data_IF_512750443721
#
_entry.id   IF_512750443721
#
_cell.length_a   1.000
_cell.length_b   1.000
_cell.length_c   1.000
_cell.angle_alpha   90.00
_cell.angle_beta   90.00
_cell.angle_gamma   90.00
#
_symmetry.space_group_name_H-M   'P 1'
#
loop_
_entity.id
_entity.type
_entity.pdbx_description
1 polymer ?
#
# COMPACT_ATOMS: atom_id res chain seq x y z
N UNK A 1 16.10 0.23 -0.07
CA UNK A 1 17.38 1.48 0.42
C UNK A 1 17.78 2.79 0.20
N UNK A 2 17.44 3.21 -1.01
CA UNK A 2 17.29 4.49 -1.85
C UNK A 2 16.13 4.89 -0.80
N UNK A 3 15.15 4.64 -1.07
CA UNK A 3 13.68 5.63 -0.65
C UNK A 3 14.09 5.76 0.76
N UNK A 4 14.33 4.95 1.49
CA UNK A 4 14.88 5.15 2.55
C UNK A 4 16.10 6.40 3.03
N UNK A 5 16.89 6.48 2.08
CA UNK A 5 18.17 7.40 2.23
C UNK A 5 17.56 8.89 1.67
N UNK A 6 16.50 9.12 0.44
CA UNK A 6 15.93 10.17 0.41
C UNK A 6 14.89 11.00 1.32
N UNK A 7 14.57 10.43 2.25
CA UNK A 7 13.58 10.08 3.41
C UNK A 7 14.18 10.68 4.80
N UNK A 8 15.59 10.67 4.72
CA UNK A 8 16.36 11.43 5.66
C UNK A 8 15.93 10.79 6.85
N UNK A 9 14.73 9.79 7.21
CA UNK A 9 15.06 9.27 8.71
C UNK A 9 16.41 8.62 9.20
N UNK A 10 17.13 8.25 8.79
CA UNK A 10 18.53 7.58 8.99
C UNK A 10 18.17 6.40 9.87
N UNK A 11 17.44 5.69 9.91
CA UNK A 11 16.50 4.56 9.95
C UNK A 11 17.10 2.85 9.03
N UNK A 12 18.12 2.38 9.89
CA UNK A 12 18.26 1.32 8.92
C UNK A 12 17.21 -0.04 8.83
N UNK A 13 16.99 -1.22 8.00
CA UNK A 13 15.89 -1.94 8.16
C UNK A 13 16.37 -3.19 9.58
N UNK A 14 17.50 -3.16 9.86
CA UNK A 14 17.99 -3.33 11.36
C UNK A 14 17.83 -2.90 12.41
N UNK A 15 17.30 -1.36 12.78
CA UNK A 15 16.85 -0.74 13.70
C UNK A 15 15.24 -0.65 13.66
N UNK A 16 14.75 -1.34 12.17
CA UNK A 16 13.32 -1.54 12.12
C UNK A 16 13.08 -2.87 12.69
N UNK A 17 13.86 -4.19 12.26
CA UNK A 17 13.33 -5.17 12.93
C UNK A 17 14.29 -5.23 14.46
N UNK A 18 14.45 -4.73 15.13
CA UNK A 18 14.76 -5.02 16.11
C UNK A 18 13.96 -3.87 17.08
N UNK A 19 13.82 -3.11 17.21
CA UNK A 19 12.40 -2.62 17.43
C UNK A 19 11.57 -3.04 17.27
N UNK A 20 11.25 -3.27 16.66
CA UNK A 20 9.53 -4.77 16.55
C UNK A 20 9.77 -5.56 17.73
N UNK A 21 11.22 -6.44 17.35
CA UNK A 21 11.27 -7.47 18.55
C UNK A 21 11.55 -6.97 20.09
N UNK A 22 11.88 -5.88 20.17
CA UNK A 22 12.29 -5.53 21.58
C UNK A 22 10.88 -5.20 21.85
N UNK A 23 9.73 -4.41 21.70
CA UNK A 23 8.28 -4.21 22.11
C UNK A 23 7.93 -5.34 22.02
N UNK A 24 7.91 -6.46 21.45
CA UNK A 24 7.37 -7.58 21.42
C UNK A 24 7.92 -8.15 22.95
N UNK A 25 8.94 -8.18 23.14
CA UNK A 25 9.58 -8.95 24.17
C UNK A 25 9.44 -8.34 25.72
N UNK A 26 8.53 -7.33 25.42
CA UNK A 26 8.32 -6.46 26.77
C UNK A 26 6.61 -6.40 26.52
N UNK A 27 6.30 -6.96 25.72
CA UNK A 27 4.52 -7.59 25.91
C UNK A 27 3.66 -6.50 25.30
N UNK A 28 4.42 -5.35 24.74
CA UNK A 28 3.57 -4.12 23.73
C UNK A 28 3.03 -4.64 22.53
N UNK A 29 2.14 -4.06 22.00
CA UNK A 29 1.11 -4.65 21.03
C UNK A 29 1.91 -3.77 19.73
N UNK A 30 2.44 -4.03 18.67
CA UNK A 30 3.49 -3.39 17.73
C UNK A 30 2.73 -2.88 16.16
N UNK A 31 2.53 -2.14 15.48
CA UNK A 31 1.89 -1.59 14.96
C UNK A 31 2.59 -1.00 13.88
N UNK A 32 3.02 -1.09 12.30
CA UNK A 32 3.69 -0.65 11.29
C UNK A 32 2.53 0.30 10.69
N UNK A 33 3.80 1.30 9.52
CA UNK A 33 2.99 1.70 8.57
C UNK A 33 4.06 2.06 7.56
N UNK A 34 3.82 1.80 6.39
CA UNK A 34 4.32 1.92 5.22
C UNK A 34 3.99 2.57 4.22
N UNK A 35 4.73 3.22 3.13
CA UNK A 35 3.81 4.02 1.63
C UNK A 35 4.39 3.53 0.83
N UNK A 36 3.84 3.01 -0.17
CA UNK A 36 4.24 3.01 -1.49
C UNK A 36 3.59 3.85 -2.33
N UNK A 37 4.64 4.04 -3.73
CA UNK A 37 4.47 5.26 -4.84
C UNK A 37 4.96 6.57 -4.37
N UNK A 38 6.21 6.09 -3.43
CA UNK A 38 7.55 7.50 -3.89
C UNK A 38 7.99 8.10 -4.82
N UNK A 39 8.37 9.11 -4.86
CA UNK A 39 9.69 9.33 -6.35
C UNK A 39 10.17 8.59 -6.10
N UNK A 40 10.75 8.15 -7.35
CA UNK A 40 11.55 7.24 -8.42
C UNK A 40 11.21 5.48 -7.73
N UNK A 41 9.69 5.33 -6.91
CA UNK A 41 9.53 4.01 -7.29
C UNK A 41 9.00 3.56 -8.45
N UNK A 42 9.92 1.62 -8.61
CA UNK A 42 9.35 1.08 -9.12
C UNK A 42 8.40 -0.09 -8.86
N UNK A 43 7.53 -0.40 -9.54
CA UNK A 43 6.96 -2.47 -9.05
C UNK A 43 7.88 -2.85 -8.96
N UNK A 44 9.03 -3.06 -8.98
CA UNK A 44 10.26 -4.13 -8.27
C UNK A 44 10.95 -3.75 -7.31
N UNK A 45 10.69 -2.47 -6.99
CA UNK A 45 11.39 -1.52 -5.59
C UNK A 45 9.81 -1.50 -4.56
N UNK A 46 8.80 -1.17 -5.09
CA UNK A 46 7.48 -1.79 -3.66
C UNK A 46 7.27 -2.96 -3.46
N UNK A 47 7.72 -4.27 -4.73
CA UNK A 47 8.19 -5.42 -3.75
C UNK A 47 9.02 -6.14 -3.21
N UNK A 48 9.88 -5.16 -3.13
CA UNK A 48 10.59 -5.53 -2.29
C UNK A 48 10.39 -4.73 -0.61
N UNK A 49 9.52 -3.50 -0.84
CA UNK A 49 8.67 -3.18 0.46
C UNK A 49 7.92 -3.96 1.27
N UNK A 50 6.81 -4.48 -0.18
CA UNK A 50 6.17 -5.55 0.54
C UNK A 50 6.88 -6.71 1.11
N UNK A 51 7.74 -7.51 0.37
CA UNK A 51 8.45 -8.67 1.33
C UNK A 51 9.16 -8.44 2.52
N UNK A 52 9.95 -6.65 2.37
CA UNK A 52 10.27 -6.73 3.95
C UNK A 52 9.18 -6.71 5.15
N UNK A 53 7.60 -6.10 4.32
CA UNK A 53 6.93 -5.61 5.41
C UNK A 53 6.07 -7.14 5.64
N UNK A 54 6.23 -8.13 5.11
CA UNK A 54 5.83 -9.24 5.17
C UNK A 54 7.10 -10.32 6.03
N UNK A 55 8.31 -9.74 6.06
CA UNK A 55 9.19 -10.48 7.08
C UNK A 55 9.27 -10.20 8.43
N UNK A 56 8.11 -9.17 8.74
CA UNK A 56 8.78 -8.46 9.90
C UNK A 56 7.62 -9.19 10.98
N UNK A 57 8.13 -10.42 11.56
CA UNK A 57 7.29 -10.89 12.62
C UNK A 57 7.21 -10.94 13.78
N UNK A 58 7.85 -9.69 14.12
CA UNK A 58 7.19 -9.20 15.30
C UNK A 58 6.26 -7.66 15.40
N UNK A 59 6.25 -7.43 14.12
CA UNK A 59 5.06 -6.73 13.64
C UNK A 59 3.78 -7.20 13.57
N UNK A 60 2.83 -6.69 14.55
CA UNK A 60 1.33 -7.22 14.25
C UNK A 60 -0.15 -6.99 13.47
N UNK A 61 0.08 -5.56 13.45
CA UNK A 61 -0.58 -5.01 12.30
C UNK A 61 0.00 -3.97 11.50
N UNK A 62 -0.33 -3.73 10.54
CA UNK A 62 -0.24 -3.04 9.37
C UNK A 62 -0.51 -2.04 8.74
N UNK A 63 -0.41 -0.71 8.23
CA UNK A 63 -1.23 0.45 7.59
C UNK A 63 0.00 0.60 6.32
N UNK A 64 -0.55 -0.10 5.25
CA UNK A 64 -0.03 0.55 3.59
C UNK A 64 -0.69 1.19 3.69
N UNK A 65 0.03 2.77 3.04
CA UNK A 65 -0.76 3.75 1.91
C UNK A 65 -0.30 3.90 1.03
N UNK A 66 -0.94 4.34 0.44
CA UNK A 66 -0.36 4.94 -1.09
C UNK A 66 -0.02 6.72 -1.11
N UNK A 67 1.00 7.21 -1.62
CA UNK A 67 1.42 8.85 -1.40
C UNK A 67 0.51 9.45 -1.68
N UNK A 68 -0.11 10.66 -0.62
CA UNK A 68 -0.99 11.01 -1.24
C UNK A 68 -0.56 12.21 -1.05
N UNK A 69 0.15 13.17 -1.98
CA UNK A 69 0.69 14.73 -2.56
C UNK A 69 0.14 15.59 -2.02
N UNK A 70 0.08 15.94 -0.86
CA UNK A 70 -0.65 16.94 -0.22
C UNK A 70 -0.11 18.66 -0.63
N UNK A 71 -0.94 19.79 -1.66
CA UNK A 71 -0.30 20.86 -1.81
C UNK A 71 0.41 21.61 -0.71
N UNK A 72 1.80 22.05 -1.04
CA UNK A 72 2.47 23.15 -0.14
C UNK A 72 3.77 22.04 0.99
N UNK A 73 2.96 20.32 -0.05
CA UNK A 73 4.71 19.82 0.56
C UNK A 73 5.36 19.34 -0.44
N UNK A 74 6.83 18.79 -0.52
CA UNK A 74 8.03 18.47 -1.07
C UNK A 74 7.05 17.59 -2.02
N UNK A 75 6.54 16.92 -1.65
CA UNK A 75 5.45 15.82 -2.25
C UNK A 75 4.85 15.94 -3.99
N UNK A 76 4.52 17.47 -3.42
CA UNK A 76 3.50 17.90 -4.23
C UNK A 76 4.17 18.71 -5.41
N UNK A 77 5.24 19.30 -5.13
CA UNK A 77 5.79 19.70 -5.88
C UNK A 77 6.80 18.88 -7.06
N UNK A 78 6.81 17.81 -6.48
CA UNK A 78 7.72 16.22 -7.42
C UNK A 78 6.25 15.73 -8.34
N UNK A 79 5.39 15.75 -7.47
CA UNK A 79 4.19 15.19 -8.43
C UNK A 79 3.43 15.81 -9.93
N UNK A 80 3.61 17.08 -9.24
CA UNK A 80 3.20 18.53 -10.29
C UNK A 80 4.58 18.74 -11.34
N UNK A 81 5.64 18.36 -10.98
CA UNK A 81 6.76 18.69 -11.55
C UNK A 81 7.42 17.64 -12.63
N UNK A 82 6.80 16.22 -12.29
CA UNK A 82 7.40 15.62 -13.23
C UNK A 82 8.27 14.53 -12.32
N UNK A 83 9.36 14.98 -10.81
CA UNK A 83 9.87 14.17 -10.17
C UNK A 83 10.05 13.02 -10.02
N UNK A 84 11.20 12.61 -10.16
CA UNK A 84 11.25 11.08 -9.82
C UNK A 84 10.02 10.10 -10.61
N UNK A 85 9.31 10.53 -11.58
CA UNK A 85 8.92 10.07 -12.72
C UNK A 85 7.30 9.76 -11.74
N UNK A 86 7.28 10.55 -10.79
CA UNK A 86 5.69 11.05 -10.14
C UNK A 86 5.24 11.88 -11.10
N UNK A 87 3.31 11.39 -11.39
CA UNK A 87 2.71 12.75 -11.78
C UNK A 87 1.62 12.67 -11.02
N UNK A 88 1.00 13.64 -11.01
CA UNK A 88 -0.57 14.03 -10.63
C UNK A 88 -1.64 14.00 -11.08
N UNK A 89 -2.67 13.10 -11.02
CA UNK A 89 -3.36 12.47 -11.83
C UNK A 89 -5.20 13.37 -11.37
N UNK A 90 -4.89 13.91 -10.29
CA UNK A 90 -6.40 14.66 -9.80
C UNK A 90 -6.24 15.65 -8.92
N UNK A 91 -6.62 16.58 -9.13
CA UNK A 91 -6.39 17.75 -8.37
C UNK A 91 -7.92 18.17 -7.08
N UNK A 92 -8.54 17.50 -7.45
CA UNK A 92 -9.63 17.48 -6.44
C UNK A 92 -9.18 16.92 -5.04
N UNK A 93 -9.03 17.71 -3.68
CA UNK A 93 -8.88 17.08 -2.96
C UNK A 93 -9.85 16.46 -2.16
N UNK A 94 -11.02 16.33 -2.34
CA UNK A 94 -12.28 15.35 -1.99
C UNK A 94 -11.66 13.64 -2.48
N UNK A 95 -10.84 13.55 -3.18
CA UNK A 95 -10.48 12.46 -4.06
C UNK A 95 -9.21 12.54 -3.06
N UNK A 96 -8.72 13.03 -2.19
CA UNK A 96 -7.65 12.42 -1.58
C UNK A 96 -7.64 11.58 -0.34
N UNK A 97 -7.97 10.34 -0.26
CA UNK A 97 -8.16 9.38 0.78
C UNK A 97 -6.77 8.39 0.70
N UNK A 98 -7.41 8.24 1.76
CA UNK A 98 -6.10 7.24 2.52
C UNK A 98 -6.76 5.58 1.43
N UNK A 99 -8.02 5.34 1.77
CA UNK A 99 -8.09 4.22 0.63
C UNK A 99 -9.11 4.62 0.08
N UNK A 100 -9.03 4.63 -1.17
CA UNK A 100 -9.05 4.85 -2.38
C UNK A 100 -8.44 4.70 -3.46
N UNK A 101 -8.95 5.44 -4.81
CA UNK A 101 -7.97 5.43 -6.07
C UNK A 101 -7.13 6.65 -5.46
N UNK A 102 -5.75 5.77 -6.23
CA UNK A 102 -4.83 6.73 -5.96
C UNK A 102 -4.82 8.19 -7.01
N UNK A 103 -4.40 9.14 -6.31
CA UNK A 103 -4.50 10.72 -6.98
C UNK A 103 -3.23 10.80 -7.97
N UNK A 104 -2.26 9.93 -8.10
CA UNK A 104 -0.86 9.77 -8.67
C UNK A 104 -0.86 8.62 -9.22
N UNK A 105 0.50 8.45 -10.35
CA UNK A 105 1.05 7.67 -10.98
C UNK A 105 2.71 7.58 -10.71
N UNK A 106 3.59 6.93 -10.79
CA UNK A 106 5.17 7.32 -10.45
C UNK A 106 5.67 6.13 -11.61
N UNK A 107 6.72 6.50 -12.40
CA UNK A 107 7.29 5.68 -13.35
C UNK A 107 6.41 4.38 -14.04
N UNK A 108 6.40 2.66 -13.62
CA UNK A 108 5.54 2.03 -14.16
C UNK A 108 4.88 1.41 -13.31
N UNK A 109 4.13 2.68 -12.25
CA UNK A 109 2.74 1.88 -11.79
C UNK A 109 2.28 2.64 -12.09
N UNK A 110 0.99 2.48 -12.35
CA UNK A 110 -0.19 3.59 -12.54
C UNK A 110 -1.06 3.35 -11.34
N UNK A 111 -2.00 4.14 -10.98
CA UNK A 111 -3.17 4.47 -9.94
C UNK A 111 -3.20 3.27 -10.21
N UNK A 112 -3.94 2.42 -10.58
CA UNK A 112 -4.32 1.03 -10.60
C UNK A 112 -3.64 -0.04 -9.88
N UNK A 113 -2.19 -0.12 -10.23
CA UNK A 113 -1.34 -1.06 -9.94
C UNK A 113 -0.68 -0.42 -8.39
N UNK A 114 -0.77 1.02 -8.09
CA UNK A 114 -0.31 1.39 -6.36
C UNK A 114 -1.73 0.62 -5.65
N UNK A 115 -2.98 0.55 -6.69
CA UNK A 115 -4.00 0.48 -5.01
C UNK A 115 -3.70 -1.08 -5.08
N UNK A 116 -4.15 -2.12 -6.52
CA UNK A 116 -3.45 -3.23 -6.23
C UNK A 116 -2.14 -3.80 -5.17
N UNK A 117 -1.14 -3.48 -5.63
CA UNK A 117 -0.40 -3.23 -4.28
C UNK A 117 -0.50 -3.06 -3.41
N UNK A 118 -1.15 -2.33 -2.90
CA UNK A 118 -1.63 -1.53 -1.47
C UNK A 118 -2.42 -2.57 -0.59
N UNK A 119 -3.42 -3.31 -1.80
CA UNK A 119 -4.71 -4.87 -1.39
C UNK A 119 -3.19 -5.77 -1.64
N UNK A 120 -2.91 -5.94 -2.38
CA UNK A 120 -1.84 -7.17 -1.90
C UNK A 120 -0.71 -7.26 -0.74
N UNK A 121 -0.23 -6.25 -0.80
CA UNK A 121 0.71 -6.36 0.26
C UNK A 121 -0.30 -5.98 1.88
N UNK A 122 -1.49 -5.57 2.20
CA UNK A 122 -2.26 -5.99 2.92
C UNK A 122 -2.83 -7.48 3.55
N UNK A 123 -3.14 -7.70 1.93
CA UNK A 123 -3.20 -9.48 2.50
C UNK A 123 -2.25 -10.04 2.61
N UNK A 124 -1.47 -10.06 1.70
CA UNK A 124 -0.04 -10.66 2.40
C UNK A 124 0.19 -10.50 3.25
N UNK A 125 0.35 -9.75 4.47
CA UNK A 125 1.00 -8.95 5.41
C UNK A 125 0.16 -9.88 6.79
N UNK A 126 -1.41 -10.14 6.31
CA UNK A 126 -1.99 -10.21 7.51
C UNK A 126 -2.83 -12.25 7.36
N UNK A 127 -2.11 -12.59 6.20
CA UNK A 127 -2.22 -13.88 5.35
C UNK A 127 -1.56 -14.91 5.83
N UNK A 128 -0.09 -14.53 6.87
CA UNK A 128 1.22 -14.68 6.98
C UNK A 128 0.42 -15.68 8.20
N UNK A 129 0.88 -17.26 8.08
CA UNK A 129 0.27 -17.99 8.69
C UNK A 129 0.54 -17.69 10.29
N UNK A 130 1.23 -17.17 10.89
CA UNK A 130 1.61 -17.00 12.28
C UNK A 130 0.84 -15.77 12.61
N UNK A 131 0.48 -14.89 12.13
CA UNK A 131 -0.16 -13.48 12.30
C UNK A 131 -1.67 -13.67 12.46
N UNK A 132 -1.77 -14.69 11.21
CA UNK A 132 -3.41 -14.59 10.92
C UNK A 132 -3.99 -15.52 12.46
N UNK A 133 -3.11 -16.72 12.74
CA UNK A 133 -3.39 -17.41 14.17
C UNK A 133 -3.18 -16.50 15.39
N UNK A 134 -2.09 -15.53 15.67
CA UNK A 134 -2.35 -14.93 16.38
C UNK A 134 -3.58 -13.72 16.57
N UNK A 135 -4.27 -12.99 15.33
CA UNK A 135 -4.39 -12.20 15.35
C UNK A 135 -6.34 -12.81 15.55
N UNK A 136 -6.61 -13.94 15.44
CA UNK A 136 -7.46 -15.22 15.65
C UNK A 136 -7.77 -15.51 17.07
N UNK A 137 -6.84 -16.01 17.59
CA UNK A 137 -6.98 -16.50 18.83
C UNK A 137 -6.28 -15.02 20.13
N UNK A 138 -5.99 -14.41 20.01
CA UNK A 138 -5.53 -13.36 20.47
C UNK A 138 -6.68 -12.31 20.83
N UNK A 139 -6.93 -11.90 20.11
CA UNK A 139 -8.41 -10.95 20.13
C UNK A 139 -9.91 -11.05 20.46
N UNK A 140 -10.28 -12.06 20.40
CA UNK A 140 -11.50 -12.17 20.50
C UNK A 140 -11.95 -13.64 20.53
N UNK A 141 -12.64 -13.84 21.65
CA UNK A 141 -13.98 -15.04 21.97
C UNK A 141 -14.43 -15.11 20.40
N UNK A 142 -14.11 -16.68 20.83
CA UNK A 142 -14.37 -17.24 19.20
C UNK A 142 -15.33 -16.64 17.80
N UNK A 143 -16.54 -15.84 18.62
CA UNK A 143 -17.75 -14.78 17.74
C UNK A 143 -16.86 -13.80 16.92
N UNK A 144 -16.00 -12.84 17.48
CA UNK A 144 -15.14 -11.96 16.55
C UNK A 144 -13.96 -12.41 15.70
N UNK A 145 -13.55 -13.55 16.07
CA UNK A 145 -12.77 -14.41 14.93
C UNK A 145 -13.62 -14.57 13.68
N UNK A 146 -14.59 -15.46 13.56
CA UNK A 146 -15.72 -15.85 12.70
C UNK A 146 -16.44 -14.36 12.02
N UNK A 147 -15.95 -13.24 12.56
CA UNK A 147 -17.09 -12.01 12.13
C UNK A 147 -16.04 -11.54 11.39
N UNK A 148 -14.52 -11.80 11.67
CA UNK A 148 -13.54 -11.18 10.92
C UNK A 148 -13.42 -11.96 9.75
N UNK A 149 -13.14 -13.20 9.84
CA UNK A 149 -13.04 -14.11 8.65
C UNK A 149 -14.15 -14.14 7.64
N UNK A 150 -15.21 -13.99 8.24
CA UNK A 150 -16.03 -13.47 7.05
C UNK A 150 -16.36 -12.49 6.50
N UNK A 151 -15.90 -11.33 7.13
CA UNK A 151 -16.05 -10.30 6.77
C UNK A 151 -14.86 -10.53 5.52
N UNK A 152 -13.33 -10.46 6.04
CA UNK A 152 -12.41 -10.25 5.04
C UNK A 152 -12.46 -11.40 4.25
N UNK A 153 -13.20 -12.38 3.93
CA UNK A 153 -13.74 -13.56 3.07
C UNK A 153 -14.97 -12.65 1.73
N UNK A 154 -15.98 -11.71 2.27
CA UNK A 154 -16.16 -10.49 1.38
C UNK A 154 -15.90 -9.53 1.05
N UNK A 155 -14.47 -9.09 1.82
CA UNK A 155 -13.84 -8.00 1.30
C UNK A 155 -13.14 -8.78 -0.07
N UNK A 156 -12.29 -9.90 0.34
CA UNK A 156 -11.49 -10.60 -0.99
C UNK A 156 -12.37 -10.38 -1.81
N UNK A 157 -13.54 -11.29 -2.03
CA UNK A 157 -14.35 -11.84 -3.33
C UNK A 157 -15.04 -10.73 -3.79
N UNK A 158 -15.57 -9.48 -3.25
CA UNK A 158 -15.48 -7.99 -3.96
C UNK A 158 -15.08 -7.45 -4.11
N UNK A 159 -13.18 -7.62 -4.33
CA UNK A 159 -12.26 -6.97 -4.94
C UNK A 159 -12.19 -8.24 -5.86
N UNK A 160 -12.01 -9.00 -6.09
CA UNK A 160 -11.98 -10.16 -7.52
C UNK A 160 -13.03 -9.33 -8.20
N UNK A 161 -14.67 -9.26 -8.00
CA UNK A 161 -15.10 -9.23 -8.30
C UNK A 161 -15.60 -7.63 -9.53
N UNK A 162 -14.97 -6.64 -8.23
CA UNK A 162 -14.46 -5.01 -8.29
C UNK A 162 -13.82 -4.98 -9.88
N UNK A 163 -13.01 -5.77 -9.88
CA UNK A 163 -11.52 -6.12 -10.41
C UNK A 163 -12.08 -6.66 -11.60
N UNK A 164 -13.19 -7.78 -12.03
CA UNK A 164 -13.37 -8.19 -13.25
C UNK A 164 -14.47 -6.86 -13.97
N UNK A 165 -15.22 -6.40 -13.30
CA UNK A 165 -15.76 -5.47 -14.04
C UNK A 165 -15.25 -4.34 -14.25
N UNK A 166 -14.09 -3.86 -13.53
CA UNK A 166 -13.20 -2.63 -14.79
C UNK A 166 -12.47 -3.39 -15.96
N UNK A 167 -12.65 -4.69 -15.90
CA UNK A 167 -11.81 -4.85 -17.26
C UNK A 167 -12.75 -5.05 -18.67
N UNK A 168 -13.98 -5.27 -18.49
CA UNK A 168 -15.11 -5.07 -19.35
C UNK A 168 -15.50 -4.04 -20.05
N UNK A 169 -15.03 -2.89 -19.13
CA UNK A 169 -15.76 -1.45 -19.65
C UNK A 169 -14.38 -0.84 -20.70
N UNK A 170 -13.32 -1.24 -20.63
CA UNK A 170 -12.59 -1.38 -21.80
C UNK A 170 -12.23 -1.70 -23.32
N UNK A 171 -13.55 -2.88 -23.53
CA UNK A 171 -13.51 -2.99 -24.46
C UNK A 171 -14.36 -2.13 -25.95
N UNK A 172 -14.71 -1.14 -25.21
CA UNK A 172 -15.61 0.07 -25.99
C UNK A 172 -15.21 1.47 -26.15
N UNK A 173 -13.87 1.70 -25.97
CA UNK A 173 -12.95 3.00 -26.17
C UNK A 173 -12.15 3.11 -27.65
N UNK A 174 -13.37 3.46 -28.78
CA UNK A 174 -13.13 4.16 -30.14
C UNK A 174 -11.44 4.51 -30.08
N UNK A 175 -10.29 3.41 -30.77
CA UNK A 175 -9.25 4.02 -30.99
C UNK A 175 -8.95 4.98 -32.05
N UNK A 176 -8.63 6.35 -31.31
CA UNK A 176 -8.47 7.89 -31.60
C UNK A 176 -6.80 7.49 -32.29
N UNK A 177 -6.15 7.32 -33.60
CA UNK A 177 -5.06 7.25 -34.27
C UNK A 177 -5.11 8.84 -34.28
N UNK A 178 -3.54 9.27 -34.32
CA UNK A 178 -2.60 10.52 -34.04
C UNK A 178 -2.89 11.24 -35.34
N UNK A 179 -3.43 12.37 -34.98
CA UNK A 179 -2.94 13.30 -36.47
C UNK A 179 -1.68 15.02 -35.51
N UNK A 180 -0.97 15.37 -36.20
CA UNK A 180 -0.32 16.32 -35.90
C UNK A 180 -0.95 17.46 -35.65
N UNK A 181 -0.72 18.49 -35.16
CA UNK A 181 -0.26 19.94 -35.24
C UNK A 181 -0.06 20.71 -33.92
#
# INVERSE_FOLDING_TARGET
PEILKSIKKGATLEHIKNAYRIARQVGLETRGSAIIGHPHETRASAWRTLKFIRSLKDCQQMFLNVATPYPGTELYDAAVNGMGGMRLLKTDYSEYKRYGDPVISVNDLSSRDLKKLQMIGLIMFYMTPYRFWYNIFRRSTLKAGVVNVYAFGISILRTFFHFEKGDRSRDNVPHFSGGTF
#
